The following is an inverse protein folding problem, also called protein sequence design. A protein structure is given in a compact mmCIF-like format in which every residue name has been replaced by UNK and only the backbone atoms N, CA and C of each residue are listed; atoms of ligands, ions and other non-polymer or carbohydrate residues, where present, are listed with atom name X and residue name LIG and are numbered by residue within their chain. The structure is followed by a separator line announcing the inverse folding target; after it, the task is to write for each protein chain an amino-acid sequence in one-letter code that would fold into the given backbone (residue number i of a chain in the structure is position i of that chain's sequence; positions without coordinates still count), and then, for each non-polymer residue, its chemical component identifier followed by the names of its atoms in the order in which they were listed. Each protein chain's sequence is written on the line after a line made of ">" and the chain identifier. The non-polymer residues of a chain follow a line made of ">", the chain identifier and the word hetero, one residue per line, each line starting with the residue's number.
data_IF_553699306249
#
_entry.id   IF_553699306249
#
_cell.length_a   1.000
_cell.length_b   1.000
_cell.length_c   1.000
_cell.angle_alpha   90.00
_cell.angle_beta   90.00
_cell.angle_gamma   90.00
#
_symmetry.space_group_name_H-M   'P 1'
#
loop_
_entity.id
_entity.type
_entity.pdbx_description
1 polymer ?
#
# COMPACT_ATOMS: atom_id res chain seq x y z
N UNK A 1 -7.15 -0.13 -13.09
CA UNK A 1 -7.72 -1.00 -13.21
C UNK A 1 -7.80 -2.23 -14.46
N UNK A 2 -7.98 -2.05 -15.38
CA UNK A 2 -7.50 -2.78 -17.00
C UNK A 2 -6.19 -3.58 -17.11
N UNK A 3 -5.23 -2.92 -16.42
CA UNK A 3 -3.78 -3.56 -16.62
C UNK A 3 -4.10 -4.88 -15.29
N UNK A 4 -4.63 -4.48 -14.08
CA UNK A 4 -5.03 -5.82 -12.69
C UNK A 4 -5.94 -6.61 -13.48
N UNK A 5 -6.80 -6.52 -14.57
CA UNK A 5 -7.85 -7.28 -14.72
C UNK A 5 -7.38 -8.36 -15.73
N UNK A 6 -6.03 -7.56 -16.72
CA UNK A 6 -5.69 -8.32 -18.02
C UNK A 6 -4.87 -9.48 -17.10
N UNK A 7 -4.01 -9.27 -16.30
CA UNK A 7 -2.66 -9.85 -15.76
C UNK A 7 -3.62 -11.17 -14.59
N UNK A 8 -4.87 -10.94 -14.05
CA UNK A 8 -5.79 -11.65 -13.37
C UNK A 8 -6.28 -12.89 -15.15
N UNK A 9 -6.91 -12.15 -15.90
CA UNK A 9 -7.68 -12.65 -16.88
C UNK A 9 -6.33 -13.95 -17.19
N UNK A 10 -5.21 -13.26 -17.75
CA UNK A 10 -3.87 -14.20 -17.96
C UNK A 10 -3.53 -15.32 -17.28
N UNK A 11 -3.08 -14.72 -15.71
CA UNK A 11 -2.86 -16.01 -14.82
C UNK A 11 -3.74 -17.16 -14.53
N UNK A 12 -5.14 -16.40 -14.87
CA UNK A 12 -5.92 -17.41 -14.56
C UNK A 12 -6.32 -18.33 -15.67
N UNK A 13 -6.13 -18.33 -17.40
CA UNK A 13 -6.02 -18.59 -18.15
C UNK A 13 -4.51 -19.81 -18.35
N UNK A 14 -3.20 -18.88 -17.58
CA UNK A 14 -2.33 -19.94 -17.47
C UNK A 14 -2.06 -20.66 -16.95
N UNK A 15 -3.43 -20.68 -15.44
CA UNK A 15 -3.40 -21.75 -14.35
C UNK A 15 -4.16 -23.08 -15.10
N UNK A 16 -4.92 -22.62 -16.33
CA UNK A 16 -5.54 -23.68 -16.73
C UNK A 16 -4.59 -25.03 -17.20
N UNK A 17 -3.18 -24.58 -17.50
CA UNK A 17 -2.20 -25.57 -18.02
C UNK A 17 -1.15 -25.87 -17.08
N UNK A 18 -1.12 -25.26 -16.13
CA UNK A 18 -0.39 -25.45 -15.16
C UNK A 18 -0.53 -26.26 -13.38
N UNK A 19 0.02 -26.89 -13.20
CA UNK A 19 -0.57 -27.61 -11.73
C UNK A 19 -0.45 -27.12 -10.16
N UNK A 20 -0.10 -25.57 -10.24
CA UNK A 20 0.51 -24.55 -9.70
C UNK A 20 -1.19 -23.94 -8.93
N UNK A 21 -1.09 -24.40 -7.50
CA UNK A 21 -2.28 -23.96 -6.49
C UNK A 21 -1.54 -22.47 -5.62
N UNK A 22 -0.49 -22.28 -5.58
CA UNK A 22 -0.49 -20.89 -5.03
C UNK A 22 -1.61 -19.48 -5.15
N UNK A 23 -1.58 -18.68 -4.48
CA UNK A 23 -2.74 -17.46 -4.81
C UNK A 23 -1.98 -16.53 -4.75
N UNK A 24 -2.36 -15.77 -6.48
CA UNK A 24 -1.59 -14.93 -6.85
C UNK A 24 -2.37 -13.29 -6.11
N UNK A 25 -0.90 -12.94 -5.43
CA UNK A 25 -1.29 -11.64 -5.07
C UNK A 25 -1.21 -10.15 -5.77
N UNK A 26 -2.16 -9.58 -5.91
CA UNK A 26 -2.07 -7.85 -7.29
C UNK A 26 -2.13 -7.25 -6.03
N UNK A 27 -0.69 -6.42 -6.26
CA UNK A 27 -0.72 -5.04 -5.16
C UNK A 27 -1.31 -3.86 -6.39
N UNK A 28 -1.97 -3.52 -5.70
CA UNK A 28 -2.51 -2.03 -6.46
C UNK A 28 -3.02 -0.77 -5.85
N UNK A 29 -2.58 0.33 -7.15
CA UNK A 29 -2.61 1.99 -6.23
C UNK A 29 -3.79 2.45 -6.48
N UNK A 30 -4.45 2.96 -6.27
CA UNK A 30 -5.58 3.69 -6.87
C UNK A 30 -5.43 5.00 -6.13
N UNK A 31 -5.80 6.04 -6.91
CA UNK A 31 -6.67 7.71 -6.67
C UNK A 31 -7.29 7.97 -6.16
N UNK A 32 -8.70 7.73 -6.72
CA UNK A 32 -10.15 7.69 -6.23
C UNK A 32 -11.13 6.76 -5.40
N UNK A 33 -11.58 7.05 -4.54
CA UNK A 33 -12.65 5.94 -3.98
C UNK A 33 -13.41 5.17 -5.38
N UNK A 34 -13.95 6.20 -6.12
CA UNK A 34 -14.60 5.41 -7.09
C UNK A 34 -14.20 4.61 -7.99
N UNK A 35 -12.87 4.41 -8.19
CA UNK A 35 -12.04 3.38 -8.86
C UNK A 35 -12.22 2.44 -8.09
N UNK A 36 -11.92 2.32 -6.78
CA UNK A 36 -11.88 1.25 -5.55
C UNK A 36 -12.64 0.51 -5.92
N UNK A 37 -14.16 1.28 -5.81
CA UNK A 37 -15.23 0.59 -6.17
C UNK A 37 -15.72 -0.27 -7.41
N UNK A 38 -15.17 0.06 -8.22
CA UNK A 38 -15.22 0.27 -9.74
C UNK A 38 -14.40 -1.78 -9.78
N UNK A 39 -13.15 -1.32 -9.54
CA UNK A 39 -12.55 -2.44 -9.01
C UNK A 39 -12.90 -3.32 -8.66
N UNK A 40 -13.24 -3.43 -7.33
CA UNK A 40 -13.70 -4.53 -6.77
C UNK A 40 -15.07 -5.18 -7.24
N UNK A 41 -15.80 -4.16 -7.93
CA UNK A 41 -17.09 -4.83 -8.83
C UNK A 41 -16.50 -6.00 -9.74
N UNK A 42 -15.77 -5.35 -10.78
CA UNK A 42 -15.01 -5.83 -11.80
C UNK A 42 -14.22 -7.25 -11.88
N UNK A 43 -13.08 -7.06 -10.66
CA UNK A 43 -12.50 -8.12 -9.84
C UNK A 43 -13.49 -9.13 -9.52
N UNK A 44 -14.66 -9.48 -8.96
CA UNK A 44 -16.13 -10.02 -8.12
C UNK A 44 -16.17 -10.93 -10.01
N UNK A 45 -16.59 -10.33 -11.17
CA UNK A 45 -17.00 -10.74 -12.48
C UNK A 45 -15.79 -11.61 -13.07
N UNK A 46 -14.38 -11.16 -12.81
CA UNK A 46 -13.40 -11.89 -13.75
C UNK A 46 -12.85 -12.99 -12.58
N UNK A 47 -12.87 -13.01 -11.06
CA UNK A 47 -12.08 -13.89 -10.52
C UNK A 47 -12.86 -15.17 -10.17
N UNK A 48 -12.46 -16.20 -10.13
CA UNK A 48 -12.89 -17.17 -9.54
C UNK A 48 -12.10 -16.66 -7.94
N UNK A 49 -13.39 -16.68 -6.50
CA UNK A 49 -12.90 -16.06 -5.23
C UNK A 49 -11.85 -16.71 -4.84
N UNK A 50 -11.25 -18.21 -5.23
CA UNK A 50 -10.06 -18.15 -4.82
C UNK A 50 -8.96 -18.16 -5.14
N UNK A 51 -8.28 -17.78 -6.41
CA UNK A 51 -7.58 -18.10 -7.33
C UNK A 51 -6.32 -16.28 -7.16
N UNK A 52 -7.00 -15.52 -6.74
CA UNK A 52 -6.57 -13.84 -6.51
C UNK A 52 -6.61 -13.25 -5.34
N UNK A 53 -5.66 -12.77 -4.66
CA UNK A 53 -5.11 -12.00 -3.25
C UNK A 53 -5.77 -10.56 -3.98
N UNK A 54 -6.01 -9.63 -3.48
CA UNK A 54 -6.08 -8.13 -3.94
C UNK A 54 -5.66 -6.98 -2.97
N UNK A 55 -4.45 -6.46 -2.95
CA UNK A 55 -4.23 -5.54 -1.96
C UNK A 55 -4.31 -4.04 -2.47
N UNK A 56 -5.55 -3.05 -2.17
CA UNK A 56 -5.47 -1.74 -2.88
C UNK A 56 -5.26 -1.05 -1.69
N UNK A 57 -4.41 0.16 -2.42
CA UNK A 57 -4.09 1.26 -1.83
C UNK A 57 -4.78 2.58 -2.28
N UNK A 58 -5.77 2.89 -1.58
CA UNK A 58 -6.65 3.96 -2.12
C UNK A 58 -5.88 5.65 -1.28
N UNK A 59 -4.97 6.13 -2.43
CA UNK A 59 -4.70 7.16 -1.96
C UNK A 59 -4.80 8.28 -1.37
N UNK A 60 -6.18 8.81 -1.57
CA UNK A 60 -6.98 9.56 -1.07
C UNK A 60 -8.25 9.54 0.18
N UNK A 61 -7.94 8.10 0.33
CA UNK A 61 -8.88 7.34 1.17
C UNK A 61 -7.88 7.48 2.72
N UNK A 62 -6.46 7.11 2.40
CA UNK A 62 -5.37 6.89 3.33
C UNK A 62 -5.31 8.16 3.77
N UNK A 63 -4.83 9.44 2.86
CA UNK A 63 -3.97 10.87 2.99
C UNK A 63 -5.16 11.73 3.45
N UNK A 64 -6.75 11.76 3.11
CA UNK A 64 -7.66 12.14 4.03
C UNK A 64 -8.14 12.03 5.27
N UNK A 65 -7.85 10.55 5.77
CA UNK A 65 -7.90 9.75 6.55
C UNK A 65 -6.99 10.34 7.92
N UNK A 66 -6.03 10.33 7.21
CA UNK A 66 -4.74 10.15 7.91
C UNK A 66 -4.89 12.06 8.26
N UNK A 67 -4.83 12.92 7.46
CA UNK A 67 -4.93 14.50 7.73
C UNK A 67 -5.94 14.89 8.49
N UNK A 68 -6.89 14.33 8.28
CA UNK A 68 -8.44 14.41 9.32
C UNK A 68 -8.00 14.06 11.30
N UNK A 69 -7.04 13.32 11.16
CA UNK A 69 -7.04 12.83 12.79
C UNK A 69 -5.51 13.09 13.38
N UNK A 70 -4.75 13.77 12.40
CA UNK A 70 -3.69 15.40 12.47
C UNK A 70 -4.28 17.00 13.00
N UNK A 71 -5.96 16.96 12.93
CA UNK A 71 -6.42 17.67 13.00
C UNK A 71 -6.75 18.21 14.77
N UNK A 72 -6.83 16.67 15.52
CA UNK A 72 -6.40 15.98 16.96
C UNK A 72 -5.56 16.25 17.37
N UNK A 73 -4.68 15.30 16.39
CA UNK A 73 -2.90 15.24 17.57
C UNK A 73 -1.52 16.06 16.21
N UNK A 74 -1.43 17.30 16.63
CA UNK A 74 -0.04 17.78 15.67
C UNK A 74 0.74 16.69 15.82
N UNK A 75 1.76 16.30 14.78
CA UNK A 75 2.79 15.81 14.11
C UNK A 75 2.42 14.08 14.34
N UNK A 76 0.85 13.87 14.24
CA UNK A 76 0.15 12.19 13.73
C UNK A 76 0.92 11.97 12.27
N UNK A 77 0.57 12.83 11.28
CA UNK A 77 1.07 12.64 10.25
C UNK A 77 2.38 12.00 9.75
N UNK A 78 3.34 12.86 10.74
CA UNK A 78 4.68 12.38 10.20
C UNK A 78 5.03 11.52 11.04
N UNK A 79 4.87 10.81 11.82
CA UNK A 79 4.94 9.73 12.91
C UNK A 79 4.60 8.83 12.02
N UNK A 80 3.02 8.71 11.20
CA UNK A 80 2.35 7.23 10.67
C UNK A 80 3.54 7.48 9.43
N UNK A 81 4.28 8.49 9.23
CA UNK A 81 4.75 8.13 7.62
C UNK A 81 6.06 7.28 7.99
N UNK A 82 6.47 7.71 9.08
CA UNK A 82 7.94 7.41 9.91
C UNK A 82 8.03 5.99 9.68
N UNK A 83 6.49 5.04 10.55
CA UNK A 83 6.54 3.79 10.43
C UNK A 83 5.95 3.32 9.43
N UNK A 84 5.92 3.89 8.17
CA UNK A 84 5.75 3.02 6.64
C UNK A 84 6.87 3.09 5.84
N UNK A 85 7.41 4.44 6.20
CA UNK A 85 8.38 4.48 5.43
C UNK A 85 9.42 3.78 6.18
N UNK A 86 10.75 2.38 5.01
CA UNK A 86 11.60 1.68 5.58
C UNK A 86 12.65 3.03 5.65
N UNK A 87 13.74 3.16 6.54
CA UNK A 87 14.58 4.01 7.17
C UNK A 87 15.81 3.39 7.11
N UNK A 88 17.22 3.64 6.47
CA UNK A 88 18.35 3.31 7.37
C UNK A 88 18.88 3.79 7.66
N UNK A 89 20.02 3.63 8.81
CA UNK A 89 20.46 4.39 9.81
C UNK A 89 21.13 5.29 9.70
N UNK A 90 21.74 5.81 8.07
CA UNK A 90 23.06 5.80 7.62
C UNK A 90 23.22 7.48 7.27
N UNK A 91 24.10 8.03 7.74
CA UNK A 91 24.93 8.71 7.22
C UNK A 91 24.72 10.82 7.17
N UNK A 92 23.77 11.15 8.12
CA UNK A 92 23.69 12.74 8.49
C UNK A 92 24.54 12.73 10.17
N UNK A 93 24.54 11.80 10.76
CA UNK A 93 24.94 12.07 12.42
C UNK A 93 25.93 13.00 12.81
N UNK A 94 26.93 13.34 11.95
CA UNK A 94 28.28 13.62 12.01
C UNK A 94 28.33 15.44 12.66
N UNK A 95 27.18 15.83 11.87
CA UNK A 95 26.81 17.53 12.13
C UNK A 95 25.15 17.36 12.52
N UNK A 96 24.70 16.80 12.91
CA UNK A 96 22.99 16.95 13.19
C UNK A 96 22.70 17.86 14.95
N UNK A 97 21.93 18.45 14.70
CA UNK A 97 21.43 19.16 15.91
C UNK A 97 21.14 18.35 17.39
N UNK A 98 20.75 18.37 17.81
CA UNK A 98 20.97 17.39 19.45
C UNK A 98 19.15 16.71 18.82
N UNK A 99 18.07 17.94 18.57
CA UNK A 99 16.80 17.30 17.95
C UNK A 99 16.56 16.60 17.03
N UNK A 100 17.71 16.98 16.02
CA UNK A 100 17.66 15.87 14.56
C UNK A 100 18.09 14.40 15.26
N UNK A 101 19.07 14.17 16.31
CA UNK A 101 19.63 12.57 16.64
C UNK A 101 18.25 12.19 17.53
N UNK A 102 18.01 13.31 17.92
CA UNK A 102 16.10 12.54 18.48
C UNK A 102 15.18 12.25 17.78
N UNK A 103 15.19 12.62 16.75
CA UNK A 103 13.81 12.38 15.64
C UNK A 103 14.64 11.46 14.90
N UNK A 104 15.59 10.98 14.41
CA UNK A 104 16.50 10.17 13.34
C UNK A 104 16.04 8.67 14.53
N UNK A 105 16.71 9.01 15.94
CA UNK A 105 15.95 7.49 16.83
C UNK A 105 14.99 7.09 17.08
N UNK A 106 13.68 7.91 16.84
CA UNK A 106 12.37 7.92 16.66
C UNK A 106 11.85 7.05 15.01
N UNK A 107 12.67 7.44 13.97
CA UNK A 107 12.49 7.04 12.95
C UNK A 107 12.80 5.61 12.56
N UNK A 108 13.92 4.75 13.31
CA UNK A 108 14.00 3.58 13.10
C UNK A 108 12.94 2.70 13.98
N UNK A 109 11.64 3.03 14.34
CA UNK A 109 11.11 2.22 15.11
C UNK A 109 9.77 2.12 13.63
N UNK A 110 10.09 0.82 13.24
CA UNK A 110 8.88 0.76 11.97
C UNK A 110 8.34 -0.84 12.62
#
# INVERSE_FOLDING_TARGET
>A
ILQALSIQRYAQAARVQSSRKDRLTVCMQLTSKESHQLFESSSKQVSGHDLFSSQIVCIDEIKMNILSKSCLVPGLITMINNLIASSDENDTMNKAKPWVEEYVDGVGFE
#
